data_IF_305433332547
#
_entry.id   IF_305433332547
#
_cell.length_a   1.000
_cell.length_b   1.000
_cell.length_c   1.000
_cell.angle_alpha   90.00
_cell.angle_beta   90.00
_cell.angle_gamma   90.00
#
_symmetry.space_group_name_H-M   'P 1'
#
loop_
_entity.id
_entity.type
_entity.pdbx_description
1 polymer ?
#
# COMPACT_ATOMS: atom_id res chain seq x y z
N UNK A 1 33.74 -6.98 29.79
CA UNK A 1 33.72 -7.80 29.82
C UNK A 1 32.76 -9.08 30.33
N UNK A 2 32.14 -9.70 29.40
CA UNK A 2 30.74 -10.38 28.92
C UNK A 2 30.75 -11.85 29.21
N UNK A 3 31.96 -12.09 30.59
CA UNK A 3 32.19 -13.95 30.53
C UNK A 3 30.99 -14.46 31.14
N UNK A 4 30.52 -15.93 30.29
CA UNK A 4 29.53 -16.06 31.08
C UNK A 4 29.88 -16.88 31.80
N UNK A 5 29.03 -17.24 32.92
CA UNK A 5 29.49 -16.99 34.68
C UNK A 5 30.78 -16.82 35.41
N UNK A 6 31.15 -15.77 34.63
CA UNK A 6 32.28 -14.80 35.45
C UNK A 6 33.88 -15.83 35.39
N UNK A 7 33.65 -17.08 34.75
CA UNK A 7 34.97 -18.18 34.45
C UNK A 7 36.10 -17.35 33.47
N UNK A 8 37.15 -17.80 34.05
CA UNK A 8 38.20 -16.88 33.44
C UNK A 8 39.78 -18.09 33.61
N UNK A 9 40.33 -18.05 32.04
CA UNK A 9 41.42 -19.06 32.46
C UNK A 9 42.53 -18.08 32.94
N UNK A 10 44.06 -18.61 33.22
CA UNK A 10 44.69 -18.50 34.07
C UNK A 10 45.53 -17.19 33.00
N UNK A 11 45.20 -17.08 31.82
CA UNK A 11 45.41 -15.65 31.01
C UNK A 11 44.69 -14.79 31.21
N UNK A 12 44.02 -14.47 31.60
CA UNK A 12 42.48 -13.22 32.07
C UNK A 12 41.63 -13.72 30.86
N UNK A 13 41.64 -14.06 29.89
CA UNK A 13 40.79 -14.56 29.04
C UNK A 13 39.41 -15.47 29.06
N UNK A 14 37.99 -15.40 28.69
CA UNK A 14 36.82 -15.91 29.15
C UNK A 14 36.94 -17.43 28.34
N UNK A 15 36.61 -18.15 29.35
CA UNK A 15 36.25 -19.70 28.96
C UNK A 15 35.39 -19.83 27.67
N UNK A 16 33.68 -18.75 28.18
CA UNK A 16 33.20 -18.88 27.20
C UNK A 16 32.27 -17.33 26.98
N UNK A 17 31.98 -17.07 25.97
CA UNK A 17 31.46 -15.39 26.33
C UNK A 17 29.28 -15.59 26.44
N UNK A 18 29.13 -14.77 27.15
CA UNK A 18 27.75 -14.51 27.22
C UNK A 18 27.31 -14.01 26.03
N UNK A 19 25.76 -14.71 25.60
CA UNK A 19 25.48 -15.11 24.34
C UNK A 19 25.62 -13.47 23.52
N UNK A 20 25.82 -13.66 22.28
CA UNK A 20 26.02 -12.52 21.72
C UNK A 20 26.78 -11.26 22.06
N UNK A 21 27.94 -12.14 22.10
CA UNK A 21 29.49 -11.23 22.63
C UNK A 21 30.57 -12.52 22.55
N UNK A 22 31.63 -11.67 21.59
CA UNK A 22 32.74 -12.57 21.19
C UNK A 22 34.09 -12.02 21.29
N UNK A 23 35.16 -12.77 20.87
CA UNK A 23 36.97 -12.59 21.10
C UNK A 23 36.74 -13.17 22.32
N UNK A 24 38.06 -12.95 23.09
CA UNK A 24 38.94 -13.80 24.03
C UNK A 24 38.71 -12.99 25.69
N UNK A 25 38.29 -11.75 25.36
CA UNK A 25 37.62 -11.20 26.54
C UNK A 25 36.03 -10.63 26.74
N UNK A 26 35.52 -11.23 25.60
CA UNK A 26 34.21 -11.38 25.29
C UNK A 26 33.49 -9.60 25.14
N UNK A 27 34.21 -8.76 24.66
CA UNK A 27 34.28 -7.44 24.57
C UNK A 27 33.52 -6.80 23.15
N UNK A 28 33.18 -7.79 22.10
CA UNK A 28 32.96 -7.61 21.07
C UNK A 28 31.65 -8.16 20.90
N UNK A 29 30.65 -7.04 20.64
CA UNK A 29 29.81 -7.24 20.43
C UNK A 29 29.14 -8.11 19.41
N UNK A 30 28.39 -8.79 18.86
CA UNK A 30 28.05 -8.95 17.66
C UNK A 30 26.40 -8.85 17.49
N UNK A 31 26.45 -7.83 16.47
CA UNK A 31 24.81 -7.42 15.81
C UNK A 31 24.63 -8.15 14.94
N UNK A 32 24.84 -9.46 14.31
CA UNK A 32 24.03 -10.21 13.18
C UNK A 32 24.85 -9.42 12.03
N UNK A 33 23.87 -9.64 10.75
CA UNK A 33 23.66 -9.16 9.83
C UNK A 33 23.05 -8.46 9.41
N UNK A 34 21.60 -8.00 10.51
CA UNK A 34 20.91 -6.85 10.52
C UNK A 34 21.53 -5.45 10.93
N UNK A 35 23.09 -5.29 11.89
CA UNK A 35 23.00 -4.49 12.43
C UNK A 35 24.75 -3.97 12.33
N UNK A 36 25.62 -2.98 12.63
CA UNK A 36 26.85 -2.70 12.71
C UNK A 36 26.88 -2.20 14.16
N UNK A 37 28.86 -2.91 14.55
CA UNK A 37 28.97 -2.66 16.14
C UNK A 37 29.26 -0.98 15.82
N UNK A 38 28.68 -0.31 17.37
CA UNK A 38 29.31 1.39 17.49
C UNK A 38 30.79 0.85 18.42
N UNK A 39 31.00 1.92 18.52
CA UNK A 39 32.55 2.24 19.82
C UNK A 39 32.04 2.13 21.44
N UNK A 40 30.60 2.65 21.63
CA UNK A 40 30.41 1.95 22.70
C UNK A 40 29.74 0.40 22.88
N UNK A 41 30.14 -0.56 22.14
CA UNK A 41 29.51 -2.27 22.25
C UNK A 41 27.99 -2.40 22.52
N UNK A 42 27.49 -1.29 21.94
CA UNK A 42 25.99 -1.24 21.23
C UNK A 42 26.10 -1.72 19.73
N UNK A 43 24.71 -2.29 19.54
CA UNK A 43 24.74 -2.56 17.98
C UNK A 43 23.46 -1.00 17.42
N UNK A 44 24.23 -0.86 16.23
CA UNK A 44 22.78 -0.44 15.22
C UNK A 44 22.32 -0.47 14.62
N UNK A 45 21.26 -0.70 15.00
CA UNK A 45 20.12 -2.15 13.46
C UNK A 45 20.28 -1.15 12.77
N UNK A 46 19.69 -1.82 11.52
CA UNK A 46 18.95 -1.11 10.06
C UNK A 46 17.80 -1.73 10.54
N UNK A 47 16.63 -0.95 9.85
CA UNK A 47 15.26 -0.53 10.67
C UNK A 47 15.06 -1.62 9.22
N UNK A 48 13.85 -2.74 9.36
CA UNK A 48 12.85 -2.65 11.25
C UNK A 48 13.43 -3.67 11.80
N UNK A 49 14.73 -3.94 12.37
CA UNK A 49 15.10 -4.96 13.02
C UNK A 49 15.47 -3.65 14.63
N UNK A 50 15.01 -4.67 15.42
CA UNK A 50 15.47 -3.83 16.89
C UNK A 50 16.24 -4.84 18.20
N UNK A 51 16.72 -4.40 18.89
CA UNK A 51 16.91 -5.46 19.91
C UNK A 51 18.27 -5.36 20.20
N UNK A 52 18.82 -5.59 21.14
CA UNK A 52 20.52 -5.27 21.77
C UNK A 52 21.57 -6.18 20.45
N UNK A 53 20.71 -6.88 20.25
CA UNK A 53 21.59 -7.72 19.21
C UNK A 53 21.05 -7.66 17.44
N UNK A 54 19.97 -6.85 17.40
CA UNK A 54 19.49 -6.54 15.84
C UNK A 54 18.40 -8.09 15.71
N UNK A 55 18.47 -8.81 16.23
CA UNK A 55 17.46 -10.03 16.18
C UNK A 55 16.17 -10.01 16.20
N UNK A 56 15.66 -9.29 16.40
CA UNK A 56 14.56 -8.53 16.95
C UNK A 56 13.56 -8.24 15.72
N UNK A 57 12.70 -8.47 15.47
CA UNK A 57 11.93 -7.96 14.40
C UNK A 57 10.19 -7.61 14.84
N UNK A 58 9.99 -6.72 15.41
CA UNK A 58 8.42 -6.66 16.07
C UNK A 58 7.76 -6.72 14.34
N UNK A 59 6.56 -7.07 14.38
CA UNK A 59 5.78 -7.40 13.02
C UNK A 59 5.48 -5.94 13.08
N UNK A 60 4.62 -4.93 13.84
CA UNK A 60 4.36 -3.40 14.07
C UNK A 60 5.20 -2.76 13.54
N UNK A 61 6.55 -3.13 13.52
CA UNK A 61 7.80 -1.76 13.31
C UNK A 61 8.34 -2.41 11.96
N UNK A 62 8.13 -3.77 11.32
CA UNK A 62 7.81 -3.69 9.98
C UNK A 62 6.49 -3.59 8.96
N UNK A 63 5.74 -3.22 9.67
CA UNK A 63 4.22 -2.83 9.20
C UNK A 63 4.59 -0.72 8.89
N UNK A 64 5.20 -0.07 10.16
CA UNK A 64 5.47 0.89 10.73
C UNK A 64 6.46 1.17 9.03
N UNK A 65 7.83 0.68 9.03
CA UNK A 65 8.85 0.73 8.19
C UNK A 65 7.89 0.39 6.87
N UNK A 66 7.37 -0.04 6.19
CA UNK A 66 7.09 -0.55 4.94
C UNK A 66 5.82 0.36 4.66
N UNK A 67 4.81 0.73 5.86
CA UNK A 67 4.08 1.85 5.44
C UNK A 67 4.41 3.36 5.03
N UNK A 68 5.45 3.47 5.79
CA UNK A 68 6.39 5.00 5.46
C UNK A 68 7.10 4.83 4.24
N UNK A 69 7.97 3.37 3.73
CA UNK A 69 8.22 3.44 2.46
C UNK A 69 7.27 3.53 0.99
N UNK A 70 5.64 2.97 1.90
CA UNK A 70 4.78 3.33 0.76
C UNK A 70 4.71 4.70 0.74
N UNK A 71 3.98 5.40 2.00
CA UNK A 71 4.05 6.43 1.93
C UNK A 71 5.10 7.39 1.16
N UNK A 72 6.24 6.71 0.95
CA UNK A 72 7.21 7.34 -0.08
C UNK A 72 7.21 6.96 -1.40
N UNK A 73 6.61 6.04 -2.13
CA UNK A 73 5.42 5.35 -2.85
C UNK A 73 4.50 6.08 -3.42
N UNK A 74 4.31 7.68 -2.85
CA UNK A 74 3.63 8.90 -2.78
C UNK A 74 2.68 8.02 -4.60
N UNK A 75 2.17 9.01 -5.62
CA UNK A 75 1.11 8.73 -6.94
C UNK A 75 1.18 7.92 -7.70
N UNK A 76 2.22 7.15 -7.19
CA UNK A 76 2.43 5.83 -8.40
C UNK A 76 1.47 5.21 -8.46
N UNK A 77 0.69 4.97 -7.08
CA UNK A 77 -0.56 4.05 -6.98
C UNK A 77 -2.07 5.04 -7.76
N UNK A 78 -1.68 6.19 -7.82
CA UNK A 78 -2.73 7.44 -8.76
C UNK A 78 -2.12 6.97 -10.08
N UNK A 79 -1.35 6.76 -10.49
CA UNK A 79 -0.66 6.99 -11.90
C UNK A 79 -1.03 5.48 -12.78
N UNK A 80 -1.68 4.58 -11.73
CA UNK A 80 -1.77 3.68 -12.24
C UNK A 80 -3.24 3.14 -12.25
N UNK A 81 -3.98 3.23 -10.87
CA UNK A 81 -5.67 3.98 -10.74
C UNK A 81 -6.30 4.89 -11.93
N UNK A 82 -5.79 5.71 -12.27
CA UNK A 82 -6.51 6.83 -12.79
C UNK A 82 -6.43 6.49 -14.57
N UNK A 83 -5.46 5.60 -15.19
CA UNK A 83 -5.31 5.44 -16.22
C UNK A 83 -6.88 3.95 -16.46
N UNK A 84 -6.77 3.19 -15.39
CA UNK A 84 -7.74 1.92 -15.01
C UNK A 84 -9.24 2.45 -15.02
N UNK A 85 -9.50 3.77 -14.18
CA UNK A 85 -10.76 4.30 -14.26
C UNK A 85 -10.97 5.21 -15.46
N UNK A 86 -9.88 5.78 -16.44
CA UNK A 86 -10.25 6.37 -17.64
C UNK A 86 -10.87 5.24 -18.18
N UNK A 87 -9.84 4.25 -18.67
CA UNK A 87 -10.09 2.98 -19.61
C UNK A 87 -11.87 2.51 -19.45
N UNK A 88 -11.72 2.19 -18.37
CA UNK A 88 -13.33 2.19 -17.22
C UNK A 88 -14.56 3.09 -18.13
N UNK A 89 -13.91 4.03 -17.52
CA UNK A 89 -15.39 5.00 -18.03
C UNK A 89 -15.51 5.33 -19.66
N UNK A 90 -14.53 5.37 -20.10
CA UNK A 90 -14.31 5.37 -21.69
C UNK A 90 -15.26 4.11 -22.25
N UNK A 91 -14.93 3.02 -21.64
CA UNK A 91 -15.56 1.43 -22.06
C UNK A 91 -17.23 1.26 -21.58
N UNK A 92 -17.31 2.37 -20.27
CA UNK A 92 -18.54 2.08 -20.38
C UNK A 92 -19.64 3.12 -20.63
N UNK A 93 -19.29 4.19 -21.10
CA UNK A 93 -19.73 5.41 -21.73
C UNK A 93 -19.95 4.78 -23.63
N UNK A 94 -19.32 4.24 -24.15
CA UNK A 94 -19.24 3.49 -25.34
C UNK A 94 -19.99 2.38 -25.32
N UNK A 95 -20.07 1.53 -24.47
CA UNK A 95 -21.37 0.21 -24.69
C UNK A 95 -22.65 0.94 -24.13
N UNK A 96 -23.00 1.92 -24.03
CA UNK A 96 -24.36 2.43 -23.15
C UNK A 96 -24.83 3.60 -24.48
N UNK A 97 -23.81 4.18 -25.35
CA UNK A 97 -23.89 5.13 -26.95
C UNK A 97 -24.52 4.16 -27.61
N UNK A 98 -23.83 2.68 -27.54
CA UNK A 98 -24.44 1.28 -28.57
C UNK A 98 -25.89 1.33 -28.28
N UNK A 99 -26.59 1.13 -27.25
CA UNK A 99 -27.79 0.66 -26.71
C UNK A 99 -28.81 1.82 -27.39
N UNK A 100 -28.24 2.98 -26.95
CA UNK A 100 -29.05 3.86 -27.34
C UNK A 100 -28.82 4.35 -29.17
N UNK A 101 -28.35 4.34 -29.83
CA UNK A 101 -28.24 4.25 -30.98
C UNK A 101 -29.04 3.27 -31.53
N UNK A 102 -29.01 1.71 -30.92
CA UNK A 102 -30.21 0.86 -31.67
C UNK A 102 -31.73 1.18 -31.19
N UNK A 103 -31.62 1.99 -30.05
CA UNK A 103 -33.12 2.43 -29.58
C UNK A 103 -33.50 3.16 -30.46
N UNK A 104 -32.66 4.31 -31.19
CA UNK A 104 -32.51 5.62 -32.01
C UNK A 104 -33.36 4.74 -32.99
N UNK A 105 -32.72 4.02 -33.82
CA UNK A 105 -32.61 3.63 -35.20
C UNK A 105 -34.24 2.42 -35.40
N UNK A 106 -34.54 2.15 -33.74
CA UNK A 106 -35.73 1.50 -33.53
C UNK A 106 -36.74 2.73 -34.12
N UNK A 107 -36.74 3.53 -33.31
CA UNK A 107 -37.91 4.71 -32.81
C UNK A 107 -37.93 5.10 -34.24
N UNK A 108 -36.74 5.53 -34.51
CA UNK A 108 -36.80 6.45 -36.24
C UNK A 108 -37.88 5.35 -37.15
N UNK A 109 -37.28 4.04 -37.36
CA UNK A 109 -38.24 2.98 -38.35
C UNK A 109 -39.85 3.01 -37.54
N UNK A 110 -40.11 3.51 -36.58
CA UNK A 110 -41.63 3.59 -36.06
C UNK A 110 -42.23 4.47 -36.48
N UNK A 111 -41.70 5.93 -36.37
CA UNK A 111 -42.02 7.05 -36.59
C UNK A 111 -41.38 7.89 -37.53
N UNK A 112 -41.50 7.67 -38.68
CA UNK A 112 -40.84 8.32 -39.92
C UNK A 112 -41.59 9.46 -40.26
N UNK A 113 -41.95 10.82 -38.98
CA UNK A 113 -42.08 12.10 -38.73
C UNK A 113 -41.19 13.20 -38.16
N UNK A 114 -41.02 12.62 -36.80
CA UNK A 114 -40.22 13.82 -36.04
C UNK A 114 -39.03 13.77 -35.42
N UNK A 115 -38.58 14.08 -36.63
CA UNK A 115 -36.71 14.22 -36.23
C UNK A 115 -36.29 14.84 -34.96
N UNK A 116 -37.34 16.02 -34.58
CA UNK A 116 -36.92 16.49 -33.14
C UNK A 116 -36.90 15.72 -32.09
N UNK A 117 -38.10 14.97 -31.72
CA UNK A 117 -38.65 14.62 -30.61
C UNK A 117 -36.87 13.19 -30.18
N UNK A 118 -37.02 12.55 -31.74
CA UNK A 118 -35.82 11.64 -31.47
C UNK A 118 -34.73 11.92 -30.90
N UNK A 119 -34.15 13.78 -31.58
CA UNK A 119 -32.95 14.19 -30.59
C UNK A 119 -32.75 14.75 -29.27
N UNK A 120 -34.74 14.69 -28.54
CA UNK A 120 -34.69 14.93 -27.41
C UNK A 120 -34.15 13.75 -26.46
N UNK A 121 -35.09 12.69 -26.99
CA UNK A 121 -34.64 11.37 -26.35
C UNK A 121 -33.61 10.78 -26.40
N UNK A 122 -32.41 11.14 -27.34
CA UNK A 122 -30.80 10.96 -27.36
C UNK A 122 -30.62 11.51 -26.13
N UNK A 123 -30.73 12.69 -26.13
CA UNK A 123 -29.91 14.00 -24.83
C UNK A 123 -30.59 13.95 -23.80
N UNK A 124 -31.74 12.92 -23.56
CA UNK A 124 -32.29 12.92 -22.20
C UNK A 124 -31.75 11.60 -21.80
N UNK A 125 -31.70 10.46 -22.53
CA UNK A 125 -30.79 9.10 -22.50
C UNK A 125 -29.21 9.26 -21.62
N UNK A 126 -28.70 10.58 -22.68
CA UNK A 126 -26.99 10.87 -22.80
C UNK A 126 -27.34 11.62 -20.88
N UNK A 127 -27.69 12.07 -21.21
CA UNK A 127 -27.63 12.88 -19.56
C UNK A 127 -28.05 11.74 -18.37
N UNK A 128 -29.24 10.59 -18.43
CA UNK A 128 -29.37 9.58 -17.66
C UNK A 128 -27.96 8.89 -17.23
N UNK A 129 -27.72 8.37 -18.41
CA UNK A 129 -25.88 7.56 -18.41
C UNK A 129 -25.31 8.21 -17.45
N UNK A 130 -25.01 9.34 -17.85
CA UNK A 130 -24.01 10.51 -17.12
C UNK A 130 -24.02 10.67 -15.61
N UNK A 131 -25.14 10.80 -15.16
CA UNK A 131 -25.80 10.57 -13.83
C UNK A 131 -25.80 9.11 -13.37
N UNK A 132 -25.62 8.29 -13.71
CA UNK A 132 -25.54 6.82 -13.25
C UNK A 132 -24.35 6.53 -13.59
N UNK A 133 -23.32 6.63 -14.11
CA UNK A 133 -21.92 6.80 -14.07
C UNK A 133 -21.28 7.53 -13.16
N UNK A 134 -21.53 8.84 -13.06
CA UNK A 134 -21.05 9.12 -12.13
C UNK A 134 -21.64 8.85 -10.39
N UNK A 135 -22.66 8.52 -10.58
CA UNK A 135 -23.47 7.51 -9.14
C UNK A 135 -22.36 6.11 -8.98
N UNK A 136 -22.16 5.37 -9.96
CA UNK A 136 -21.60 4.41 -10.03
C UNK A 136 -19.86 4.68 -9.23
N UNK A 137 -19.11 5.76 -9.98
CA UNK A 137 -17.77 6.15 -9.85
C UNK A 137 -17.56 7.22 -8.77
N UNK A 138 -18.81 7.75 -8.38
CA UNK A 138 -18.99 8.04 -6.81
C UNK A 138 -18.55 6.82 -5.19
N UNK A 139 -19.34 5.74 -5.81
CA UNK A 139 -19.66 4.80 -5.05
C UNK A 139 -18.38 3.93 -5.00
N UNK A 140 -17.27 4.13 -5.98
CA UNK A 140 -16.17 3.09 -6.44
C UNK A 140 -15.07 3.80 -5.46
N UNK A 141 -14.92 5.22 -5.53
CA UNK A 141 -14.39 5.92 -5.39
C UNK A 141 -14.47 6.12 -3.12
N UNK A 142 -16.22 6.18 -3.15
CA UNK A 142 -15.87 5.88 -1.91
C UNK A 142 -15.44 4.64 -1.07
N UNK A 143 -16.27 3.20 -2.06
CA UNK A 143 -15.24 2.42 -1.35
C UNK A 143 -13.70 2.43 -1.57
N UNK A 144 -13.15 2.78 -2.40
CA UNK A 144 -11.65 3.12 -2.05
C UNK A 144 -11.05 3.97 -1.00
N UNK A 145 -12.12 4.65 -0.22
CA UNK A 145 -12.04 6.13 0.50
C UNK A 145 -11.99 5.31 2.00
N UNK A 146 -12.76 4.27 1.89
CA UNK A 146 -13.35 3.69 2.73
C UNK A 146 -12.16 2.28 3.23
N UNK A 147 -11.85 1.72 2.22
CA UNK A 147 -10.48 1.04 2.30
C UNK A 147 -8.93 1.63 3.25
N UNK A 148 -9.38 3.52 2.52
CA UNK A 148 -8.35 3.94 3.04
C UNK A 148 -8.21 4.21 3.86
N UNK A 149 -9.57 4.71 4.78
CA UNK A 149 -9.60 5.00 6.18
C UNK A 149 -9.62 3.84 7.29
N UNK A 150 -10.58 2.56 6.96
CA UNK A 150 -10.18 1.72 7.98
C UNK A 150 -8.84 1.28 8.05
N UNK A 151 -7.95 1.08 7.07
CA UNK A 151 -6.18 1.41 7.50
C UNK A 151 -6.03 2.78 7.93
N UNK A 152 -6.27 3.82 8.21
CA UNK A 152 -6.30 4.80 9.18
C UNK A 152 -6.70 4.73 10.42
N UNK A 153 -7.93 4.28 10.60
CA UNK A 153 -8.19 3.77 11.78
C UNK A 153 -7.62 2.60 13.34
N UNK A 154 -7.10 1.97 12.21
CA UNK A 154 -6.10 0.82 12.64
C UNK A 154 -4.87 0.75 13.54
N UNK A 155 -4.82 2.75 12.91
CA UNK A 155 -2.99 2.95 13.23
C UNK A 155 -3.44 4.13 14.33
N UNK A 156 -4.76 4.01 15.11
CA UNK A 156 -4.57 4.80 16.18
C UNK A 156 -5.73 4.61 17.82
N UNK A 157 -5.38 2.80 17.53
CA UNK A 157 -5.27 2.11 18.83
C UNK A 157 -3.99 1.64 19.42
#
# INVERSE_FOLDING_TARGET
MYCDGYDRLENNTCITCQVGYYGPFCTQINCGENGTPTKNQQCKCKAPFSGQFCDHSLPNDVYLHFNQKVYQIGPIGAVFILPMLAIWFICQKASAMKVIKRVKEDYKSMYLQDSEESDKLEELMNASIASSIERKMSRIISLEYIDELDKYSLNHI
#
